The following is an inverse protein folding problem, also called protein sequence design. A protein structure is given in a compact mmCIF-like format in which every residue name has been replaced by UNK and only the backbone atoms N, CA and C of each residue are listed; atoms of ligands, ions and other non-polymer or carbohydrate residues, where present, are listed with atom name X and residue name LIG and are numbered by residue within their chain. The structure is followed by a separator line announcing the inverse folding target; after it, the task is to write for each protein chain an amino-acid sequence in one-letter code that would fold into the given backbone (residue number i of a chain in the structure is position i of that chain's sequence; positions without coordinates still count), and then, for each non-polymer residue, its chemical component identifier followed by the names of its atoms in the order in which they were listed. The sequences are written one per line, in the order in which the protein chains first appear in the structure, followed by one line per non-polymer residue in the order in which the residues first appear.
data_IF_904170526969
#
_entry.id   IF_904170526969
#
_cell.length_a   1.000
_cell.length_b   1.000
_cell.length_c   1.000
_cell.angle_alpha   90.00
_cell.angle_beta   90.00
_cell.angle_gamma   90.00
#
_symmetry.space_group_name_H-M   'P 1'
#
loop_
_entity.id
_entity.type
_entity.pdbx_description
1 polymer ?
#
# COMPACT_ATOMS: atom_id res chain seq x y z
N UNK A 1 21.27 5.75 3.58
CA UNK A 1 20.10 5.28 3.08
C UNK A 1 19.06 5.87 3.35
N UNK A 2 18.43 6.15 2.50
CA UNK A 2 17.38 6.80 2.33
C UNK A 2 16.18 6.81 2.88
N UNK A 3 15.62 7.09 4.30
CA UNK A 3 14.76 7.24 5.06
C UNK A 3 13.25 6.92 4.18
N UNK A 4 13.16 7.58 3.56
CA UNK A 4 11.86 7.27 3.08
C UNK A 4 11.46 5.97 2.27
N UNK A 5 12.24 5.49 1.44
CA UNK A 5 12.23 4.05 1.08
C UNK A 5 12.44 3.24 1.89
N UNK A 6 12.70 3.13 3.27
CA UNK A 6 12.35 2.30 4.31
C UNK A 6 11.26 2.33 4.78
N UNK A 7 10.35 3.87 5.13
CA UNK A 7 9.47 4.02 5.35
C UNK A 7 8.52 3.41 4.59
N UNK A 8 8.58 3.52 2.79
CA UNK A 8 7.41 3.06 1.98
C UNK A 8 7.62 1.57 2.42
N UNK A 9 8.67 0.57 2.11
CA UNK A 9 8.96 -0.53 2.80
C UNK A 9 8.36 -1.12 4.13
N UNK A 10 8.34 -0.38 5.12
CA UNK A 10 7.90 -1.04 5.72
C UNK A 10 6.51 -0.68 6.44
N UNK A 11 5.80 0.10 5.48
CA UNK A 11 4.30 0.36 5.84
C UNK A 11 3.47 -0.32 4.22
N UNK A 12 4.17 -0.33 3.57
CA UNK A 12 3.14 -0.96 2.30
C UNK A 12 3.56 -2.29 1.89
N UNK A 13 5.14 -2.62 2.28
CA UNK A 13 5.17 -4.06 1.57
C UNK A 13 6.32 -4.49 0.59
N UNK A 14 7.04 -5.51 0.85
CA UNK A 14 8.09 -5.67 -0.48
C UNK A 14 8.15 -4.95 -1.56
N UNK A 15 9.40 -4.22 -2.05
CA UNK A 15 8.83 -3.92 -3.69
C UNK A 15 9.01 -5.99 -4.45
N UNK A 16 7.93 -5.02 -5.69
CA UNK A 16 7.86 -6.27 -6.46
C UNK A 16 9.49 -6.33 -7.54
N UNK A 17 9.57 -7.31 -7.98
CA UNK A 17 10.74 -8.13 -8.82
C UNK A 17 11.11 -6.96 -9.83
N UNK A 18 10.44 -6.40 -10.78
CA UNK A 18 10.48 -5.12 -11.46
C UNK A 18 10.72 -3.65 -11.02
N UNK A 19 10.40 -3.47 -9.94
CA UNK A 19 10.68 -2.34 -8.66
C UNK A 19 12.05 -2.76 -8.05
N UNK A 20 12.28 -4.17 -7.96
CA UNK A 20 13.57 -3.81 -7.32
C UNK A 20 14.57 -3.79 -7.91
N UNK A 21 14.32 -4.76 -9.69
CA UNK A 21 15.70 -4.40 -10.41
C UNK A 21 15.28 -2.87 -11.23
N UNK A 22 14.68 -1.82 -11.25
CA UNK A 22 14.48 -0.53 -11.43
C UNK A 22 15.39 0.20 -10.03
N UNK A 23 15.27 -0.43 -9.01
CA UNK A 23 15.95 0.08 -7.83
C UNK A 23 17.32 -0.50 -7.84
N UNK A 24 17.96 -1.50 -7.94
CA UNK A 24 19.39 -1.77 -8.26
C UNK A 24 19.86 -1.07 -8.80
N UNK A 25 19.70 -0.78 -10.27
CA UNK A 25 20.04 -0.39 -11.90
C UNK A 25 20.32 1.47 -11.15
N UNK A 26 19.78 1.98 -9.84
CA UNK A 26 20.12 3.16 -9.57
C UNK A 26 21.61 3.16 -8.94
N UNK A 27 23.03 3.91 -9.73
CA UNK A 27 23.71 4.02 -8.81
C UNK A 27 24.22 4.19 -7.24
N UNK A 28 23.51 4.97 -6.68
CA UNK A 28 23.08 5.31 -5.46
C UNK A 28 22.63 4.42 -4.41
N UNK A 29 21.95 2.96 -4.90
CA UNK A 29 21.04 2.00 -4.71
C UNK A 29 21.67 0.68 -4.89
N UNK A 30 23.00 0.32 -5.49
CA UNK A 30 23.22 -0.50 -6.03
C UNK A 30 24.27 -1.61 -5.13
N UNK A 31 24.39 -0.79 -4.18
CA UNK A 31 25.14 -1.63 -2.49
C UNK A 31 23.96 -1.53 -1.64
N UNK A 32 22.84 -1.15 -1.75
CA UNK A 32 21.83 -1.10 -0.62
C UNK A 32 21.35 -2.71 -0.43
N UNK A 33 21.50 -3.29 0.82
CA UNK A 33 20.46 -3.84 1.23
C UNK A 33 18.79 -3.40 1.45
N UNK A 34 17.95 -3.90 1.08
CA UNK A 34 16.60 -4.08 0.78
C UNK A 34 16.45 -4.62 2.37
N UNK A 35 15.15 -4.40 3.19
CA UNK A 35 14.58 -5.06 4.14
C UNK A 35 13.75 -6.33 4.28
N UNK A 36 13.96 -7.38 4.50
CA UNK A 36 12.86 -8.29 4.75
C UNK A 36 12.14 -7.77 6.03
N UNK A 37 10.57 -7.37 5.31
CA UNK A 37 9.91 -6.96 6.31
C UNK A 37 8.48 -8.17 5.80
N UNK A 38 7.92 -8.54 7.18
CA UNK A 38 6.71 -9.88 7.17
C UNK A 38 5.63 -8.59 7.10
N UNK A 39 4.76 -8.61 6.21
CA UNK A 39 3.47 -7.32 6.86
C UNK A 39 2.29 -8.67 6.67
N UNK A 40 1.23 -8.39 7.87
CA UNK A 40 0.04 -9.06 7.91
C UNK A 40 -0.82 -8.88 6.45
N UNK A 41 -0.87 -9.92 6.41
CA UNK A 41 -2.11 -9.91 4.67
C UNK A 41 -3.47 -9.15 4.72
N UNK A 42 -3.86 -9.54 6.21
CA UNK A 42 -5.53 -8.83 6.50
C UNK A 42 -4.88 -7.15 6.80
N UNK A 43 -6.21 -6.15 5.87
CA UNK A 43 -6.03 -4.72 6.34
C UNK A 43 -6.46 -5.04 7.45
N UNK A 44 -7.54 -5.05 8.47
CA UNK A 44 -7.39 -4.82 9.81
C UNK A 44 -6.48 -5.58 10.72
N UNK A 45 -5.70 -6.30 10.33
CA UNK A 45 -4.56 -6.40 11.35
C UNK A 45 -3.22 -5.55 10.58
N UNK A 46 -3.08 -5.23 9.69
CA UNK A 46 -2.59 -3.74 9.48
C UNK A 46 -2.86 -2.74 9.89
N UNK A 47 -4.00 -2.33 9.99
CA UNK A 47 -4.21 -0.80 10.26
C UNK A 47 -5.53 -1.48 11.51
N UNK A 48 -4.91 -1.82 12.80
CA UNK A 48 -5.79 -2.40 13.76
C UNK A 48 -6.68 -1.12 14.19
N UNK A 49 -5.82 0.62 14.22
CA UNK A 49 -6.48 1.73 14.04
C UNK A 49 -7.71 1.95 13.76
N UNK A 50 -7.88 1.77 12.72
CA UNK A 50 -9.33 2.26 11.67
C UNK A 50 -10.09 1.46 11.79
N UNK A 51 -11.51 2.08 11.29
CA UNK A 51 -12.33 1.18 11.52
C UNK A 51 -12.26 -0.05 10.43
N UNK A 52 -12.95 -0.92 10.55
CA UNK A 52 -12.85 -2.42 8.79
C UNK A 52 -12.84 -1.72 7.70
N UNK A 53 -14.16 -0.76 7.75
CA UNK A 53 -14.56 -0.39 6.07
C UNK A 53 -13.27 0.80 5.65
N UNK A 54 -12.61 1.63 6.43
CA UNK A 54 -11.61 2.22 6.40
C UNK A 54 -9.92 1.73 6.10
N UNK A 55 -9.93 0.44 7.05
CA UNK A 55 -9.04 -0.31 7.03
C UNK A 55 -8.87 -1.17 5.57
N UNK A 56 -9.64 -1.47 4.82
CA UNK A 56 -9.86 -2.08 3.77
C UNK A 56 -10.40 -0.84 2.59
N UNK A 57 -10.24 0.33 2.64
CA UNK A 57 -10.48 1.20 1.44
C UNK A 57 -8.76 1.63 1.48
N UNK A 58 -7.98 1.86 2.82
CA UNK A 58 -6.62 2.69 2.52
C UNK A 58 -6.26 0.98 2.04
N UNK A 59 -6.13 -0.26 2.23
CA UNK A 59 -5.45 -1.25 2.47
C UNK A 59 -5.73 -1.94 0.76
N UNK A 60 -6.92 -1.26 -0.32
CA UNK A 60 -7.13 -1.52 -1.53
C UNK A 60 -6.10 -0.02 -2.10
N UNK A 61 -6.19 1.13 -1.75
CA UNK A 61 -5.67 1.71 -1.94
C UNK A 61 -4.17 2.13 -2.19
N UNK A 62 -3.26 1.48 -1.21
CA UNK A 62 -2.14 1.21 -1.15
C UNK A 62 -1.26 -0.01 -1.29
N UNK A 63 -1.40 -0.52 -2.29
CA UNK A 63 -0.58 -1.42 -2.94
C UNK A 63 0.66 -1.47 -3.81
N UNK A 64 1.91 -2.25 -3.58
CA UNK A 64 2.68 -2.25 -3.58
C UNK A 64 3.02 -1.71 -5.20
N UNK A 65 2.08 -2.98 -6.01
CA UNK A 65 2.30 -2.98 -6.97
C UNK A 65 1.01 -1.92 -8.29
N UNK A 66 1.03 -1.45 -8.63
CA UNK A 66 0.08 -0.27 -9.45
C UNK A 66 -0.74 -0.83 -9.61
N UNK A 67 -0.83 -1.68 -10.71
CA UNK A 67 -2.02 -2.75 -10.89
C UNK A 67 -2.68 -3.15 -10.02
N UNK A 68 -2.68 -3.53 -8.63
CA UNK A 68 -3.39 -4.38 -7.79
C UNK A 68 -4.21 -2.70 -7.03
N UNK A 69 -3.76 -1.54 -6.99
CA UNK A 69 -4.59 -0.60 -6.47
C UNK A 69 -6.05 -0.27 -7.52
N UNK A 70 -6.69 -0.02 -6.17
CA UNK A 70 -8.15 0.42 -6.47
C UNK A 70 -8.26 1.59 -7.65
N UNK A 71 -8.63 1.78 -8.49
CA UNK A 71 -8.80 3.04 -8.91
C UNK A 71 -10.21 4.16 -7.99
N UNK A 72 -9.56 5.34 -8.64
CA UNK A 72 -10.92 6.21 -8.22
C UNK A 72 -12.50 6.11 -8.61
N UNK A 73 -12.73 5.70 -9.48
CA UNK A 73 -14.13 4.60 -9.73
C UNK A 73 -14.33 4.13 -8.72
N UNK A 74 -13.73 2.35 -8.49
CA UNK A 74 -13.98 1.88 -7.81
C UNK A 74 -13.86 2.45 -5.82
N UNK A 75 -12.79 3.14 -5.69
CA UNK A 75 -12.97 3.90 -4.61
C UNK A 75 -13.93 4.93 -4.44
N UNK A 76 -14.55 5.51 -5.27
CA UNK A 76 -16.17 6.45 -4.88
C UNK A 76 -17.61 5.18 -4.59
N UNK A 77 -17.04 4.14 -5.66
CA UNK A 77 -18.52 2.95 -4.93
C UNK A 77 -17.88 2.12 -3.55
N UNK A 78 -16.88 2.54 -3.37
CA UNK A 78 -16.48 0.91 -2.05
C UNK A 78 -17.70 1.63 -0.84
N UNK A 79 -17.91 0.25 -0.09
CA UNK A 79 -18.92 0.56 0.97
C UNK A 79 -18.24 1.45 1.78
N UNK A 80 -17.82 1.72 1.87
CA UNK A 80 -17.17 3.07 2.92
C UNK A 80 -17.83 4.25 2.86
N UNK A 81 -18.25 4.76 1.71
CA UNK A 81 -18.84 6.04 0.64
C UNK A 81 -20.55 5.48 0.39
N UNK A 82 -20.57 4.14 0.47
CA UNK A 82 -22.14 3.94 -0.44
C UNK A 82 -22.64 3.45 1.01
N UNK A 83 -22.54 3.07 2.48
CA UNK A 83 -22.99 2.27 3.03
C UNK A 83 -23.64 4.02 3.78
N UNK A 84 -25.40 2.86 4.27
CA UNK A 84 -26.08 4.48 4.57
C UNK A 84 -26.35 5.62 4.18
N UNK A 85 -26.24 5.55 2.75
CA UNK A 85 -26.24 6.55 1.25
C UNK A 85 -25.65 7.94 1.72
N UNK A 86 -23.99 7.85 2.36
CA UNK A 86 -23.71 9.06 2.41
C UNK A 86 -22.66 9.31 1.28
N UNK A 87 -22.78 9.19 0.27
CA UNK A 87 -22.45 9.68 -1.26
C UNK A 87 -23.34 10.37 -1.95
N UNK A 88 -24.97 10.30 -0.98
CA UNK A 88 -26.17 10.99 -1.45
C UNK A 88 -26.27 12.67 -1.33
N UNK A 89 -25.49 12.82 -0.54
CA UNK A 89 -25.26 14.10 0.34
C UNK A 89 -24.45 15.27 0.02
#
# INVERSE_FOLDING_TARGET
MDSIYFLTLYVIGPLTLHQQELYFQNPEFAVARLPEVYHPSSARKKYPKLNPLLAELVHSCLQIDPIDRTSCTQMLNHRYFTKDQFAEK
#
